data_IF_726514247553
#
_entry.id   IF_726514247553
#
_cell.length_a   1.000
_cell.length_b   1.000
_cell.length_c   1.000
_cell.angle_alpha   90.00
_cell.angle_beta   90.00
_cell.angle_gamma   90.00
#
_symmetry.space_group_name_H-M   'P 1'
#
loop_
_entity.id
_entity.type
_entity.pdbx_description
1 polymer ?
#
# COMPACT_ATOMS: atom_id res chain seq x y z
N UNK A 1 21.40 -15.73 -15.60
CA UNK A 1 20.34 -15.05 -16.07
C UNK A 1 20.06 -14.43 -14.54
N UNK A 2 19.82 -15.39 -13.36
CA UNK A 2 19.74 -15.31 -11.85
C UNK A 2 20.87 -14.51 -11.47
N UNK A 3 22.23 -14.92 -11.84
CA UNK A 3 23.46 -14.26 -11.28
C UNK A 3 24.01 -12.73 -11.06
N UNK A 4 23.15 -12.05 -12.45
CA UNK A 4 23.07 -10.67 -12.53
C UNK A 4 22.00 -9.75 -11.89
N UNK A 5 20.99 -10.32 -11.19
CA UNK A 5 20.14 -9.62 -9.94
C UNK A 5 20.37 -9.93 -8.85
N UNK A 6 20.22 -8.82 -8.02
CA UNK A 6 20.74 -8.94 -6.34
C UNK A 6 19.24 -9.65 -5.81
N UNK A 7 20.50 -10.34 -4.91
CA UNK A 7 19.87 -11.28 -4.11
C UNK A 7 18.47 -10.39 -2.90
N UNK A 8 18.43 -9.40 -2.63
CA UNK A 8 17.42 -8.82 -2.53
C UNK A 8 16.55 -8.51 -2.98
N UNK A 9 16.28 -8.49 -4.46
CA UNK A 9 15.45 -8.20 -5.64
C UNK A 9 14.75 -10.13 -5.30
N UNK A 10 15.34 -10.66 -5.26
CA UNK A 10 15.01 -12.00 -5.00
C UNK A 10 14.04 -12.45 -3.93
N UNK A 11 14.63 -11.98 -2.74
CA UNK A 11 14.44 -12.23 -1.56
C UNK A 11 13.46 -11.53 -1.29
N UNK A 12 13.60 -10.12 -1.00
CA UNK A 12 13.11 -9.49 0.05
C UNK A 12 11.56 -8.38 -0.80
N UNK A 13 10.53 -8.98 0.52
CA UNK A 13 9.40 -8.30 0.10
C UNK A 13 9.06 -6.60 0.06
N UNK A 14 9.77 -6.00 -1.22
CA UNK A 14 9.87 -4.81 -1.18
C UNK A 14 8.69 -4.40 -1.48
N UNK A 15 7.99 -3.31 -0.58
CA UNK A 15 7.06 -2.34 -1.10
C UNK A 15 7.08 -1.21 -0.76
N UNK A 16 6.80 -0.35 -1.66
CA UNK A 16 6.53 0.91 -1.68
C UNK A 16 5.71 1.36 -0.76
N UNK A 17 5.52 2.57 -0.12
CA UNK A 17 4.37 3.56 -0.14
C UNK A 17 4.55 4.93 -0.56
N UNK A 18 3.92 4.58 -1.65
CA UNK A 18 3.39 6.46 -2.10
C UNK A 18 2.28 7.17 -1.35
N UNK A 19 2.42 8.44 -1.01
CA UNK A 19 1.70 9.07 -0.16
C UNK A 19 0.39 9.86 -1.39
N UNK A 20 -0.82 9.61 -1.39
CA UNK A 20 -1.23 9.56 0.09
C UNK A 20 -1.63 7.72 0.13
N UNK A 21 -1.90 6.91 -0.78
CA UNK A 21 -2.75 5.87 -0.54
C UNK A 21 -2.13 4.84 -1.61
N UNK A 22 -0.97 4.94 -2.67
CA UNK A 22 -0.63 3.53 -3.17
C UNK A 22 0.38 3.11 -2.74
N UNK A 23 0.27 1.64 -2.91
CA UNK A 23 1.70 0.55 -2.18
C UNK A 23 1.73 -0.26 -3.95
N UNK A 24 2.81 0.11 -4.27
CA UNK A 24 3.31 -1.05 -5.54
C UNK A 24 4.41 -1.73 -4.98
N UNK A 25 4.52 -3.04 -4.91
CA UNK A 25 5.51 -3.93 -5.04
C UNK A 25 6.49 -3.82 -5.97
N UNK A 26 7.67 -4.19 -5.63
CA UNK A 26 8.76 -4.03 -6.36
C UNK A 26 9.50 -5.59 -7.07
N UNK A 27 10.26 -5.42 -8.09
CA UNK A 27 11.16 -6.34 -8.17
C UNK A 27 10.30 -7.51 -8.86
N UNK A 28 10.21 -8.59 -8.34
CA UNK A 28 9.59 -9.70 -8.70
C UNK A 28 7.93 -10.23 -8.43
N UNK A 29 7.58 -8.89 -7.61
CA UNK A 29 5.80 -9.08 -7.07
C UNK A 29 5.24 -8.04 -7.80
N UNK A 30 4.30 -8.75 -8.76
CA UNK A 30 3.14 -7.62 -9.79
C UNK A 30 2.47 -6.78 -8.52
N UNK A 31 2.02 -7.21 -7.41
CA UNK A 31 1.14 -6.57 -6.30
C UNK A 31 1.33 -5.10 -6.35
N UNK A 32 -0.12 -4.65 -6.69
CA UNK A 32 -0.30 -3.23 -7.04
C UNK A 32 -1.47 -2.95 -5.95
N UNK A 33 -1.45 -1.72 -4.34
CA UNK A 33 -2.68 -1.87 -3.51
C UNK A 33 -2.96 -0.34 -4.09
N UNK A 34 -3.88 0.23 -3.61
CA UNK A 34 -4.80 1.22 -3.88
C UNK A 34 -5.64 1.24 -2.63
N UNK A 35 -5.85 2.58 -1.81
CA UNK A 35 -6.46 2.64 -0.06
C UNK A 35 -7.69 3.67 -0.58
N UNK A 36 -8.72 3.51 -1.44
CA UNK A 36 -9.36 4.84 -1.38
C UNK A 36 -10.28 5.27 -0.39
N UNK A 37 -10.48 6.33 0.43
CA UNK A 37 -11.42 6.90 1.76
C UNK A 37 -12.90 6.83 0.53
N UNK A 38 -14.23 6.14 1.47
CA UNK A 38 -15.44 5.56 1.39
C UNK A 38 -15.75 7.46 1.20
N UNK A 39 -15.79 8.37 0.80
CA UNK A 39 -16.03 9.96 0.69
C UNK A 39 -15.48 10.20 1.86
N UNK A 40 -16.37 10.50 3.02
CA UNK A 40 -15.81 11.00 4.31
C UNK A 40 -15.83 10.42 5.37
N UNK A 41 -16.01 9.20 4.99
CA UNK A 41 -16.91 7.86 5.60
C UNK A 41 -15.49 7.76 6.74
N UNK A 42 -15.28 7.73 8.08
CA UNK A 42 -13.82 7.44 8.65
C UNK A 42 -13.85 5.90 8.90
N UNK A 43 -14.85 5.17 8.44
CA UNK A 43 -15.12 3.91 8.71
C UNK A 43 -14.89 2.66 8.14
N UNK A 44 -14.75 3.49 6.85
CA UNK A 44 -14.34 2.63 5.18
C UNK A 44 -13.69 3.00 4.28
N UNK A 45 -12.95 1.89 3.74
CA UNK A 45 -12.20 2.28 2.48
C UNK A 45 -12.13 1.19 1.85
N UNK A 46 -12.14 1.85 0.53
CA UNK A 46 -11.52 0.72 -1.39
C UNK A 46 -10.47 0.06 -0.94
N UNK A 47 -10.28 -1.00 -0.69
CA UNK A 47 -8.55 -1.97 -0.43
C UNK A 47 -8.95 -2.59 -2.41
N UNK A 48 -8.44 -1.43 -2.86
CA UNK A 48 -8.03 -2.44 -4.80
C UNK A 48 -6.80 -2.76 -4.78
N UNK A 49 -7.02 -4.17 -5.27
CA UNK A 49 -5.63 -4.82 -5.86
C UNK A 49 -5.45 -4.85 -6.73
N UNK A 50 -4.32 -5.06 -7.36
CA UNK A 50 -4.14 -5.18 -9.13
C UNK A 50 -2.68 -6.20 -9.20
N UNK A 51 -2.83 -6.77 -10.32
CA UNK A 51 -1.63 -7.43 -10.67
C UNK A 51 -0.90 -6.81 -11.72
N UNK A 52 0.26 -5.67 -11.52
CA UNK A 52 0.58 -5.19 -12.66
C UNK A 52 1.88 -5.71 -13.18
N UNK A 53 1.14 -6.90 -14.31
CA UNK A 53 2.64 -7.66 -14.90
C UNK A 53 3.39 -6.68 -16.19
N UNK A 54 4.70 -6.82 -16.33
CA UNK A 54 5.87 -6.55 -17.20
C UNK A 54 5.08 -7.04 -18.98
N UNK A 55 4.81 -6.56 -19.79
CA UNK A 55 4.83 -7.43 -20.99
C UNK A 55 6.23 -7.16 -22.09
N UNK A 56 6.24 -8.35 -22.19
CA UNK A 56 7.51 -7.74 -23.26
C UNK A 56 7.83 -6.88 -24.15
N UNK A 57 8.65 -7.09 -24.42
CA UNK A 57 9.04 -5.34 -25.63
C UNK A 57 8.08 -5.98 -26.99
N UNK A 58 7.46 -5.11 -27.42
CA UNK A 58 6.66 -4.93 -28.22
C UNK A 58 5.14 -6.04 -28.61
N UNK A 59 4.98 -6.35 -27.41
CA UNK A 59 3.34 -7.11 -27.44
C UNK A 59 2.60 -6.06 -27.33
N UNK A 60 1.36 -6.58 -27.53
CA UNK A 60 0.35 -5.88 -27.50
C UNK A 60 -0.69 -5.81 -26.37
N UNK A 61 -1.03 -4.17 -25.73
CA UNK A 61 -0.98 -4.34 -24.35
C UNK A 61 -2.49 -4.85 -24.43
N UNK A 62 -2.92 -5.88 -23.44
CA UNK A 62 -4.06 -6.38 -22.99
C UNK A 62 -5.06 -5.64 -22.53
N UNK A 63 -6.50 -5.98 -23.03
CA UNK A 63 -7.38 -4.78 -22.40
C UNK A 63 -7.49 -5.17 -21.00
N UNK A 64 -8.28 -4.17 -20.49
CA UNK A 64 -8.10 -3.91 -18.53
C UNK A 64 -8.98 -5.15 -17.95
N UNK A 65 -8.05 -5.47 -17.00
CA UNK A 65 -8.97 -6.80 -16.43
C UNK A 65 -9.96 -6.63 -15.87
N UNK A 66 -10.77 -7.71 -15.93
CA UNK A 66 -12.42 -7.75 -15.46
C UNK A 66 -12.50 -7.03 -13.38
N UNK A 67 -12.77 -6.17 -12.74
CA UNK A 67 -13.42 -6.06 -11.84
C UNK A 67 -14.05 -7.17 -11.32
N UNK A 68 -13.65 -7.35 -10.11
CA UNK A 68 -14.60 -8.19 -8.77
C UNK A 68 -14.62 -7.35 -7.46
N UNK A 69 -15.76 -7.03 -7.22
CA UNK A 69 -16.40 -6.29 -6.42
C UNK A 69 -16.89 -6.83 -5.33
N UNK A 70 -16.07 -6.49 -4.12
CA UNK A 70 -16.37 -7.58 -2.61
C UNK A 70 -16.79 -6.96 -2.21
N UNK A 71 -17.63 -7.15 -1.05
CA UNK A 71 -18.60 -6.17 -0.43
C UNK A 71 -18.13 -6.46 1.09
N UNK A 72 -18.17 -5.58 2.57
CA UNK A 72 -17.18 -5.41 3.32
C UNK A 72 -17.67 -7.23 4.54
N UNK A 73 -18.14 -7.78 3.73
CA UNK A 73 -18.27 -9.33 4.81
C UNK A 73 -18.37 -10.05 3.50
N UNK A 74 -18.05 -10.68 2.46
CA UNK A 74 -17.51 -11.12 1.45
C UNK A 74 -16.07 -11.76 1.46
N UNK A 75 -15.82 -13.13 1.21
CA UNK A 75 -14.67 -13.65 1.39
C UNK A 75 -13.64 -13.59 0.13
N UNK A 76 -12.37 -12.75 0.82
CA UNK A 76 -11.37 -12.22 -0.26
C UNK A 76 -11.30 -13.19 -1.86
N UNK A 77 -11.14 -15.03 -1.25
CA UNK A 77 -11.43 -15.89 -2.06
C UNK A 77 -12.02 -15.92 -2.68
N UNK A 78 -13.13 -15.30 -3.18
CA UNK A 78 -14.14 -15.16 -4.39
C UNK A 78 -13.35 -14.24 -5.41
N UNK A 79 -12.47 -13.23 -5.51
CA UNK A 79 -11.51 -12.67 -6.41
C UNK A 79 -10.79 -14.01 -7.02
N UNK A 80 -11.24 -14.67 -7.50
CA UNK A 80 -10.17 -15.88 -7.92
C UNK A 80 -9.64 -15.45 -8.78
N UNK A 81 -9.38 -14.47 -9.24
CA UNK A 81 -8.62 -13.76 -10.45
C UNK A 81 -6.57 -13.62 -9.60
N UNK A 82 -6.87 -13.56 -8.33
CA UNK A 82 -5.60 -13.48 -7.43
C UNK A 82 -5.47 -15.30 -7.04
N UNK A 83 -3.85 -15.85 -7.17
CA UNK A 83 -4.15 -16.82 -6.52
C UNK A 83 -3.95 -16.64 -5.01
N UNK A 84 -4.70 -18.38 -4.61
CA UNK A 84 -5.61 -18.62 -4.06
C UNK A 84 -4.65 -18.31 -2.33
N UNK A 85 -3.30 -18.15 -2.19
CA UNK A 85 -2.63 -17.92 -0.92
C UNK A 85 -2.54 -16.35 -0.46
N UNK A 86 -2.74 -15.63 -1.33
CA UNK A 86 -2.76 -13.72 -1.25
C UNK A 86 -3.83 -13.42 -0.28
N UNK A 87 -5.31 -13.87 -1.03
CA UNK A 87 -6.81 -13.62 -0.98
C UNK A 87 -6.96 -13.78 0.68
N UNK A 88 -6.32 -15.44 1.23
CA UNK A 88 -6.33 -15.79 2.31
C UNK A 88 -5.65 -15.10 3.65
N UNK A 89 -4.56 -14.18 3.13
CA UNK A 89 -3.87 -13.52 4.27
C UNK A 89 -4.68 -12.11 4.14
N UNK A 90 -5.38 -11.59 3.13
CA UNK A 90 -6.10 -10.51 3.12
C UNK A 90 -7.13 -10.65 4.27
N UNK A 91 -7.89 -12.12 4.16
CA UNK A 91 -9.03 -12.47 5.20
C UNK A 91 -8.82 -12.33 6.70
N UNK A 92 -7.13 -12.55 6.94
CA UNK A 92 -6.31 -12.68 8.07
C UNK A 92 -6.56 -11.13 8.43
N UNK A 93 -5.54 -10.35 7.60
CA UNK A 93 -5.97 -8.55 8.11
C UNK A 93 -6.87 -8.20 7.89
N UNK A 94 -8.14 -8.35 7.36
CA UNK A 94 -9.37 -7.94 7.71
C UNK A 94 -10.15 -8.16 8.92
N UNK A 95 -9.75 -9.21 9.47
CA UNK A 95 -10.23 -9.59 10.83
C UNK A 95 -9.82 -8.24 11.81
N UNK A 96 -8.14 -8.19 11.54
CA UNK A 96 -7.20 -7.38 12.31
C UNK A 96 -7.75 -5.54 12.29
N UNK A 97 -8.30 -5.46 11.02
CA UNK A 97 -8.87 -3.75 10.38
C UNK A 97 -10.01 -2.89 11.72
N UNK A 98 -11.14 -4.17 12.13
CA UNK A 98 -12.09 -4.00 12.90
C UNK A 98 -12.03 -3.75 14.25
N UNK A 99 -10.83 -4.75 14.66
CA UNK A 99 -10.27 -4.13 16.17
C UNK A 99 -9.39 -3.50 16.19
N UNK A 100 -8.33 -3.10 15.28
CA UNK A 100 -7.86 -1.76 14.95
C UNK A 100 -8.79 -0.65 15.67
N UNK A 101 -9.43 -0.38 14.62
CA UNK A 101 -10.42 1.01 14.39
C UNK A 101 -11.03 0.70 15.61
N UNK A 102 -11.65 -0.27 16.47
CA UNK A 102 -12.24 -0.31 17.44
C UNK A 102 -11.20 0.37 18.56
N UNK A 103 -10.10 -0.06 18.48
CA UNK A 103 -8.64 -0.04 19.69
C UNK A 103 -8.81 1.67 19.70
N UNK A 104 -8.40 2.07 18.23
CA UNK A 104 -8.19 3.45 17.81
C UNK A 104 -9.23 4.33 18.86
N UNK A 105 -10.09 4.01 18.25
CA UNK A 105 -11.55 4.93 19.22
C UNK A 105 -11.80 4.85 20.91
N UNK A 106 -11.16 3.66 21.43
CA UNK A 106 -11.08 3.79 22.61
C UNK A 106 -9.82 4.42 23.58
N UNK A 107 -9.08 4.70 22.65
CA UNK A 107 -7.90 5.31 22.95
C UNK A 107 -8.28 6.64 24.24
N UNK A 108 -8.03 6.70 25.18
CA UNK A 108 -8.23 7.46 26.36
C UNK A 108 -8.30 9.32 26.12
N UNK A 109 -6.81 9.28 25.21
CA UNK A 109 -6.21 10.46 25.15
C UNK A 109 -6.66 11.23 23.66
N UNK A 110 -7.38 9.99 22.75
CA UNK A 110 -6.82 10.32 21.54
C UNK A 110 -5.71 10.02 20.83
N UNK A 111 -4.74 9.63 21.14
CA UNK A 111 -3.66 9.92 20.85
C UNK A 111 -2.84 8.57 20.27
N UNK A 112 -2.27 8.22 19.03
CA UNK A 112 -2.14 6.83 18.31
C UNK A 112 -0.06 6.94 19.07
N UNK A 113 -0.21 6.04 19.58
CA UNK A 113 1.18 5.56 19.81
C UNK A 113 1.94 5.04 19.43
N UNK A 114 3.41 4.76 18.89
CA UNK A 114 4.39 4.04 17.52
C UNK A 114 4.96 3.33 18.42
N UNK A 115 5.34 2.31 18.00
CA UNK A 115 6.56 1.25 18.38
C UNK A 115 7.88 2.09 17.82
N UNK A 116 9.12 2.81 18.81
CA UNK A 116 10.20 3.46 18.25
C UNK A 116 10.61 2.71 16.96
N UNK A 117 11.18 1.68 17.39
CA UNK A 117 11.95 1.27 15.71
C UNK A 117 10.88 0.38 14.72
N UNK A 118 10.10 -0.51 14.84
CA UNK A 118 8.95 -0.97 13.66
C UNK A 118 7.99 -0.08 13.13
N UNK A 119 7.76 1.12 13.42
CA UNK A 119 6.75 1.74 13.11
C UNK A 119 6.93 3.23 12.68
N UNK A 120 8.56 3.11 12.35
CA UNK A 120 9.27 4.70 11.56
C UNK A 120 8.08 4.66 10.23
N UNK A 121 7.61 3.96 9.49
CA UNK A 121 7.08 4.23 8.32
C UNK A 121 5.45 4.78 8.95
N UNK A 122 4.67 4.45 9.64
CA UNK A 122 3.73 5.06 10.62
C UNK A 122 3.68 6.23 10.64
N UNK A 123 4.47 6.90 11.90
CA UNK A 123 5.09 7.79 12.21
C UNK A 123 5.16 8.73 10.75
N UNK A 124 6.10 8.48 9.65
CA UNK A 124 6.54 9.51 8.32
C UNK A 124 5.17 9.43 7.86
N UNK A 125 3.88 8.67 7.61
CA UNK A 125 2.75 8.49 6.95
C UNK A 125 2.00 9.94 7.96
N UNK A 126 1.86 9.61 9.36
CA UNK A 126 0.86 10.89 10.01
C UNK A 126 1.43 11.99 9.97
N UNK A 127 2.54 12.51 10.17
CA UNK A 127 4.24 13.45 9.75
C UNK A 127 3.55 13.94 8.43
N UNK A 128 3.28 13.07 7.62
CA UNK A 128 3.36 13.67 5.81
C UNK A 128 1.85 14.07 6.42
N UNK A 129 0.74 13.46 6.53
CA UNK A 129 -0.81 13.74 6.34
C UNK A 129 -0.82 14.96 7.19
N UNK A 130 -0.05 14.77 8.28
CA UNK A 130 -0.51 16.50 9.38
C UNK A 130 0.06 17.77 8.25
N UNK A 131 1.20 17.68 7.57
CA UNK A 131 1.57 18.80 7.23
C UNK A 131 0.88 18.76 5.87
N UNK A 132 -0.09 17.83 5.14
CA UNK A 132 -0.85 18.37 4.33
C UNK A 132 -2.58 18.97 4.93
N UNK A 133 -2.77 18.56 5.97
CA UNK A 133 -3.81 18.78 6.61
C UNK A 133 -3.82 20.66 6.79
N UNK A 134 -2.32 20.56 7.43
CA UNK A 134 -2.37 21.91 8.47
C UNK A 134 -1.80 22.96 7.09
N UNK A 135 -1.35 22.72 6.10
CA UNK A 135 -0.98 23.75 4.75
C UNK A 135 -2.47 24.19 4.11
N UNK A 136 -2.39 25.59 3.77
CA UNK A 136 -3.18 26.15 3.34
C UNK A 136 -3.09 25.95 1.67
N UNK A 137 -1.62 25.43 1.04
CA UNK A 137 -1.46 24.97 -0.11
C UNK A 137 -0.65 24.16 -0.16
N UNK A 138 -0.92 22.90 -0.99
CA UNK A 138 -0.02 22.33 -1.40
C UNK A 138 1.47 21.83 -0.64
N UNK A 139 2.19 20.97 0.08
CA UNK A 139 3.38 20.95 0.49
C UNK A 139 4.30 20.52 -0.96
N UNK A 140 5.46 21.61 -1.02
CA UNK A 140 6.17 21.22 -2.40
C UNK A 140 7.33 20.13 -1.94
N UNK A 141 7.59 19.37 -2.67
CA UNK A 141 8.53 18.42 -2.54
C UNK A 141 9.86 19.09 -2.09
N UNK A 142 10.72 18.56 -1.23
CA UNK A 142 12.17 19.52 -0.74
C UNK A 142 12.85 19.44 -2.31
N UNK A 143 13.20 20.62 -2.70
CA UNK A 143 14.42 20.74 -3.87
C UNK A 143 15.45 19.29 -3.62
N UNK A 144 15.65 18.45 -4.19
CA UNK A 144 16.79 17.57 -4.49
C UNK A 144 17.97 18.32 -4.67
N UNK A 145 18.66 18.42 -3.45
CA UNK A 145 20.09 18.71 -3.76
C UNK A 145 20.97 17.53 -4.84
N UNK A 146 21.44 18.27 -5.73
CA UNK A 146 22.43 17.17 -6.96
C UNK A 146 23.00 16.43 -5.82
N UNK A 147 23.26 15.27 -5.61
CA UNK A 147 24.18 14.15 -5.02
C UNK A 147 25.10 14.79 -6.12
N UNK A 148 26.52 14.82 -5.47
CA UNK A 148 28.10 14.45 -6.22
C UNK A 148 28.29 13.38 -6.55
N UNK A 149 27.57 12.61 -7.89
CA UNK A 149 28.10 11.72 -8.21
C UNK A 149 30.03 11.52 -7.38
N UNK A 150 30.51 10.58 -6.48
CA UNK A 150 31.83 10.47 -6.29
C UNK A 150 32.38 9.64 -7.77
N UNK A 151 33.11 10.51 -9.15
CA UNK A 151 33.77 9.35 -9.80
C UNK A 151 34.90 8.53 -9.37
#
# INVERSE_FOLDING_TARGET
>A
MVDNISDADLNDAIFYSVFPNISPWADFNPIFYRFMPDGNNPEQCFHEVRFMVALPEGAERPAPAKCTFLDLEDDYTEATEFGSYLTKIFNQDYLNHKAMQKGAKSQPNGIATFAQYQESKLRHFHETLNKWLDSEEPPKSPKRKKAKLAA
#
